data_IF_689354868411
#
_entry.id   IF_689354868411
#
_cell.length_a   1.000
_cell.length_b   1.000
_cell.length_c   1.000
_cell.angle_alpha   90.00
_cell.angle_beta   90.00
_cell.angle_gamma   90.00
#
_symmetry.space_group_name_H-M   'P 1'
#
loop_
_entity.id
_entity.type
_entity.pdbx_description
1 polymer ?
#
# COMPACT_ATOMS: atom_id res chain seq x y z
N UNK A 1 -20.95 43.99 6.26
CA UNK A 1 -20.15 45.25 7.48
C UNK A 1 -18.67 44.62 6.41
N UNK A 2 -18.33 45.67 6.06
CA UNK A 2 -16.96 46.02 5.11
C UNK A 2 -15.20 45.39 5.76
N UNK A 3 -15.27 44.22 6.32
CA UNK A 3 -13.82 44.11 6.69
C UNK A 3 -13.28 44.16 5.99
N UNK A 4 -11.90 45.29 6.20
CA UNK A 4 -10.82 45.51 5.58
C UNK A 4 -9.53 44.82 5.99
N UNK A 5 -9.52 43.36 5.20
CA UNK A 5 -8.85 42.64 5.02
C UNK A 5 -7.14 42.75 4.83
N UNK A 6 -6.98 44.18 4.47
CA UNK A 6 -5.90 44.62 4.07
C UNK A 6 -4.69 44.91 4.96
N UNK A 7 -3.73 44.07 5.16
CA UNK A 7 -2.12 44.53 5.97
C UNK A 7 -1.98 44.28 7.32
N UNK A 8 -2.24 42.56 7.55
CA UNK A 8 -1.33 41.90 8.45
C UNK A 8 -0.98 40.63 8.08
N UNK A 9 0.34 40.77 8.04
CA UNK A 9 0.86 39.31 7.67
C UNK A 9 0.88 38.19 8.20
N UNK A 10 0.06 37.82 9.36
CA UNK A 10 -0.65 36.29 9.78
C UNK A 10 -1.93 36.14 9.26
N UNK A 11 -2.45 37.05 8.36
CA UNK A 11 -4.02 36.46 7.82
C UNK A 11 -3.69 36.09 6.85
N UNK A 12 -4.46 34.73 6.12
CA UNK A 12 -4.25 33.77 5.15
C UNK A 12 -4.90 34.88 3.98
N UNK A 13 -4.08 34.87 3.06
CA UNK A 13 -4.59 35.94 1.71
C UNK A 13 -6.46 35.37 1.14
N UNK A 14 -7.56 35.83 0.99
CA UNK A 14 -8.80 35.59 0.43
C UNK A 14 -8.47 34.54 -0.43
N UNK A 15 -8.78 33.35 -0.72
CA UNK A 15 -8.45 32.55 -2.03
C UNK A 15 -9.42 33.29 -3.36
N UNK A 16 -10.79 33.13 -2.52
CA UNK A 16 -11.86 33.95 -3.57
C UNK A 16 -11.80 35.32 -4.01
N UNK A 17 -10.65 36.22 -3.48
CA UNK A 17 -10.52 37.66 -3.98
C UNK A 17 -9.81 37.57 -5.60
N UNK A 18 -9.19 36.22 -6.26
CA UNK A 18 -8.99 36.02 -7.20
C UNK A 18 -10.18 36.03 -8.06
N UNK A 19 -11.16 35.41 -7.91
CA UNK A 19 -12.56 35.16 -8.85
C UNK A 19 -13.12 36.17 -9.55
N UNK A 20 -12.80 37.26 -9.04
CA UNK A 20 -13.53 38.74 -10.01
C UNK A 20 -12.33 39.81 -10.32
N UNK A 21 -10.88 39.25 -9.81
CA UNK A 21 -10.32 40.81 -9.91
C UNK A 21 -9.32 40.42 -11.24
N UNK A 22 -9.95 40.24 -12.54
CA UNK A 22 -9.84 40.24 -13.26
C UNK A 22 -10.52 39.69 -14.84
N UNK A 23 -11.29 40.39 -14.77
CA UNK A 23 -12.33 40.45 -16.41
C UNK A 23 -11.27 40.50 -17.78
N UNK A 24 -10.48 40.37 -17.38
CA UNK A 24 -9.58 40.56 -18.96
C UNK A 24 -9.26 39.08 -19.68
N UNK A 25 -9.05 38.00 -18.23
CA UNK A 25 -8.09 36.67 -18.26
C UNK A 25 -9.32 35.58 -18.47
N UNK A 26 -8.93 34.74 -19.65
CA UNK A 26 -10.23 33.66 -20.00
C UNK A 26 -9.42 32.68 -19.21
N UNK A 27 -10.45 31.75 -18.38
CA UNK A 27 -10.16 30.59 -17.54
C UNK A 27 -10.11 29.77 -18.50
N UNK A 28 -9.25 29.33 -18.05
CA UNK A 28 -8.84 27.44 -19.38
C UNK A 28 -10.00 26.89 -19.02
N UNK A 29 -10.30 26.34 -20.87
CA UNK A 29 -11.13 25.50 -21.06
C UNK A 29 -11.26 24.33 -20.67
N UNK A 30 -10.43 23.78 -19.89
CA UNK A 30 -10.19 22.03 -19.18
C UNK A 30 -11.65 21.92 -18.53
N UNK A 31 -11.88 21.09 -18.36
CA UNK A 31 -13.06 20.60 -17.25
C UNK A 31 -12.74 20.54 -16.23
N UNK A 32 -11.52 20.16 -15.40
CA UNK A 32 -11.26 20.04 -14.34
C UNK A 32 -10.77 21.61 -13.47
N UNK A 33 -10.47 22.61 -14.69
CA UNK A 33 -10.16 23.38 -13.88
C UNK A 33 -11.38 24.08 -14.17
N UNK A 34 -12.71 24.16 -14.41
CA UNK A 34 -14.03 24.54 -14.80
C UNK A 34 -14.81 24.03 -13.37
N UNK A 35 -14.41 22.86 -13.38
CA UNK A 35 -15.16 22.45 -12.21
C UNK A 35 -14.95 22.81 -10.68
N UNK A 36 -13.39 22.94 -10.84
CA UNK A 36 -12.59 24.13 -9.89
C UNK A 36 -13.13 25.22 -9.69
N UNK A 37 -13.44 26.15 -10.47
CA UNK A 37 -13.47 27.52 -10.72
C UNK A 37 -15.60 27.71 -10.43
N UNK A 38 -15.86 26.73 -10.60
CA UNK A 38 -17.18 26.99 -10.57
C UNK A 38 -17.48 26.08 -8.33
N UNK A 39 -16.82 25.58 -8.53
CA UNK A 39 -16.54 25.34 -6.96
C UNK A 39 -16.43 26.30 -6.36
N UNK A 40 -15.31 27.15 -6.50
CA UNK A 40 -14.92 28.47 -6.15
C UNK A 40 -16.09 29.24 -6.24
N UNK A 41 -16.70 29.80 -7.36
CA UNK A 41 -17.90 30.89 -7.66
C UNK A 41 -18.79 30.57 -6.53
N UNK A 42 -19.51 29.19 -6.53
CA UNK A 42 -20.41 28.60 -5.54
C UNK A 42 -20.22 28.84 -3.82
N UNK A 43 -19.02 28.33 -3.90
CA UNK A 43 -18.40 28.95 -2.68
C UNK A 43 -18.41 30.26 -1.86
N UNK A 44 -18.28 31.29 -2.81
CA UNK A 44 -18.09 32.45 -2.30
C UNK A 44 -19.32 33.35 -2.21
N UNK A 45 -20.02 32.57 -3.66
CA UNK A 45 -21.72 33.65 -3.56
C UNK A 45 -22.69 33.17 -2.73
N UNK A 46 -22.19 32.08 -1.89
CA UNK A 46 -23.04 31.47 -0.81
C UNK A 46 -23.43 32.72 0.45
N UNK A 47 -24.22 32.80 1.03
CA UNK A 47 -24.19 33.48 2.64
C UNK A 47 -24.01 33.14 3.56
N UNK A 48 -23.66 33.38 4.59
CA UNK A 48 -23.01 32.85 6.06
C UNK A 48 -23.96 31.57 6.55
N UNK A 49 -25.36 32.21 6.27
CA UNK A 49 -26.66 31.07 7.10
C UNK A 49 -26.79 29.95 5.85
N UNK A 50 -25.87 29.86 4.87
CA UNK A 50 -26.47 28.36 4.09
C UNK A 50 -25.22 27.62 4.12
N UNK A 51 -24.58 27.87 5.14
CA UNK A 51 -23.13 26.84 5.14
C UNK A 51 -23.80 25.70 6.22
N UNK A 52 -23.66 24.81 5.93
CA UNK A 52 -23.42 23.52 6.80
C UNK A 52 -22.33 23.13 7.21
N UNK A 53 -21.28 23.48 8.37
CA UNK A 53 -20.33 23.02 8.75
C UNK A 53 -20.01 21.50 8.48
N UNK A 54 -21.00 20.69 8.73
CA UNK A 54 -20.79 19.34 8.78
C UNK A 54 -20.75 18.80 7.70
N UNK A 55 -21.55 19.40 6.43
CA UNK A 55 -21.23 18.74 5.30
C UNK A 55 -20.02 19.29 4.19
N UNK A 56 -19.16 21.22 5.33
CA UNK A 56 -18.31 21.17 4.57
C UNK A 56 -16.90 20.13 4.96
N UNK A 57 -17.37 19.72 6.35
CA UNK A 57 -16.32 18.77 6.65
C UNK A 57 -16.38 17.54 6.78
N UNK A 58 -17.59 17.06 5.71
CA UNK A 58 -17.50 15.58 5.24
C UNK A 58 -17.14 16.27 3.94
N UNK A 59 -17.43 16.81 3.27
CA UNK A 59 -16.51 17.65 2.00
C UNK A 59 -14.86 17.71 1.91
N UNK A 60 -14.25 18.18 3.18
CA UNK A 60 -13.07 17.81 3.23
C UNK A 60 -12.38 16.44 3.70
N UNK A 61 -13.39 15.84 4.42
CA UNK A 61 -13.14 14.19 4.78
C UNK A 61 -12.64 13.13 3.64
N UNK A 62 -13.97 13.78 2.76
CA UNK A 62 -14.30 12.70 1.02
C UNK A 62 -13.33 13.34 0.76
N UNK A 63 -12.48 13.96 0.30
CA UNK A 63 -11.67 14.72 -0.28
C UNK A 63 -10.04 14.19 -0.10
N UNK A 64 -9.97 13.86 1.36
CA UNK A 64 -8.92 12.65 1.94
C UNK A 64 -8.87 11.55 1.15
N UNK A 65 -9.78 10.84 0.97
CA UNK A 65 -9.86 9.49 0.44
C UNK A 65 -9.68 10.03 -1.44
N UNK A 66 -9.77 10.91 -2.18
CA UNK A 66 -10.02 11.18 -3.57
C UNK A 66 -8.58 10.27 -3.99
N UNK A 67 -7.45 9.87 -3.61
CA UNK A 67 -6.63 9.04 -3.75
C UNK A 67 -7.00 7.92 -3.98
N UNK A 68 -7.91 7.25 -3.02
CA UNK A 68 -8.77 6.17 -3.18
C UNK A 68 -9.41 5.75 -4.78
N UNK A 69 -9.87 7.22 -4.91
CA UNK A 69 -10.72 6.77 -6.43
C UNK A 69 -10.40 7.03 -7.28
N UNK A 70 -9.06 7.80 -7.41
CA UNK A 70 -8.39 7.83 -8.62
C UNK A 70 -7.70 6.57 -8.81
N UNK A 71 -7.14 5.42 -7.76
CA UNK A 71 -6.57 4.28 -7.84
C UNK A 71 -7.89 3.36 -8.33
N UNK A 72 -9.13 3.21 -7.68
CA UNK A 72 -10.23 2.74 -8.05
C UNK A 72 -10.16 2.49 -9.79
N UNK A 73 -10.41 4.16 -10.67
CA UNK A 73 -10.53 3.99 -11.43
C UNK A 73 -8.95 3.96 -12.68
N UNK A 74 -8.02 4.15 -11.97
CA UNK A 74 -6.60 3.80 -12.76
C UNK A 74 -6.66 2.46 -12.72
N UNK A 75 -7.16 1.57 -11.76
CA UNK A 75 -6.85 -0.28 -11.53
C UNK A 75 -7.88 -0.68 -12.29
N UNK A 76 -9.23 0.07 -13.13
CA UNK A 76 -10.07 -0.65 -13.74
C UNK A 76 -9.38 -0.38 -15.60
N UNK A 77 -8.89 0.89 -15.83
CA UNK A 77 -8.20 1.20 -16.79
C UNK A 77 -7.06 0.49 -17.16
N UNK A 78 -6.08 0.06 -15.72
CA UNK A 78 -5.04 -0.69 -16.03
C UNK A 78 -5.51 -2.35 -16.51
N UNK A 79 -6.61 -2.87 -15.41
CA UNK A 79 -6.87 -4.40 -15.55
C UNK A 79 -7.84 -4.44 -17.09
N UNK A 80 -8.46 -3.79 -17.66
CA UNK A 80 -9.18 -3.76 -18.60
C UNK A 80 -8.05 -3.40 -19.77
N UNK A 81 -7.50 -2.90 -19.80
CA UNK A 81 -6.26 -2.29 -20.65
C UNK A 81 -6.73 -1.50 -21.57
N UNK A 82 -7.86 -0.22 -20.80
CA UNK A 82 -8.19 0.52 -21.94
C UNK A 82 -7.52 1.53 -22.34
N UNK A 83 -6.10 1.77 -22.13
CA UNK A 83 -5.29 2.11 -22.30
C UNK A 83 -5.02 1.87 -24.21
N UNK A 84 -4.74 0.84 -23.57
CA UNK A 84 -4.45 0.33 -25.40
C UNK A 84 -4.76 0.39 -26.50
N UNK A 85 -6.25 1.70 -26.38
CA UNK A 85 -6.60 1.82 -27.70
C UNK A 85 -5.86 3.16 -28.78
N UNK A 86 -5.22 3.82 -27.51
CA UNK A 86 -4.51 5.16 -27.75
C UNK A 86 -2.90 5.13 -27.45
N UNK A 87 -2.25 4.22 -26.65
CA UNK A 87 -1.22 4.44 -26.31
C UNK A 87 -0.57 2.51 -26.24
N UNK A 88 0.80 2.57 -26.52
CA UNK A 88 1.46 1.21 -26.55
C UNK A 88 1.62 0.41 -25.08
N UNK A 89 1.87 1.40 -23.81
CA UNK A 89 2.20 0.90 -22.81
C UNK A 89 1.24 1.70 -21.67
N UNK A 90 0.90 1.39 -20.32
CA UNK A 90 0.49 2.08 -19.64
C UNK A 90 0.89 3.12 -19.35
N UNK A 91 2.53 3.48 -18.82
CA UNK A 91 3.37 4.05 -18.74
C UNK A 91 3.17 5.56 -19.46
N UNK A 92 3.60 5.28 -20.96
CA UNK A 92 3.28 6.15 -21.91
C UNK A 92 1.52 6.79 -21.50
N UNK A 93 0.42 5.93 -21.45
CA UNK A 93 -0.81 6.42 -21.10
C UNK A 93 -0.35 7.29 -19.78
N UNK A 94 0.32 7.14 -18.82
CA UNK A 94 0.28 8.08 -17.69
C UNK A 94 0.87 9.55 -17.88
N UNK A 95 1.93 9.51 -18.28
CA UNK A 95 2.62 10.54 -18.76
C UNK A 95 1.89 11.46 -19.68
N UNK A 96 1.37 11.02 -20.93
CA UNK A 96 0.83 11.49 -22.26
C UNK A 96 -0.62 12.03 -21.37
N UNK A 97 -1.48 11.32 -21.15
CA UNK A 97 -3.19 11.52 -20.93
C UNK A 97 -3.35 12.15 -19.30
N UNK A 98 -1.88 11.39 -18.23
CA UNK A 98 -2.33 11.97 -17.01
C UNK A 98 -1.71 12.92 -16.14
N UNK A 99 -0.41 13.09 -17.25
CA UNK A 99 0.81 14.19 -16.96
C UNK A 99 1.57 13.51 -15.67
N UNK A 100 1.39 12.52 -15.52
CA UNK A 100 1.85 11.74 -14.05
C UNK A 100 3.06 10.98 -14.53
N UNK A 101 3.65 10.21 -13.60
CA UNK A 101 4.58 9.29 -13.86
C UNK A 101 3.61 8.11 -13.62
N UNK A 102 4.19 6.95 -14.39
CA UNK A 102 3.93 5.36 -14.00
C UNK A 102 3.51 4.66 -12.77
N UNK A 103 4.91 4.95 -11.50
CA UNK A 103 5.28 4.67 -10.44
C UNK A 103 4.30 5.53 -9.63
N UNK A 104 4.03 6.97 -9.62
CA UNK A 104 2.88 7.70 -8.95
C UNK A 104 1.51 6.81 -8.76
N UNK A 105 1.23 6.93 -10.21
CA UNK A 105 -0.37 5.66 -10.09
C UNK A 105 -0.35 4.23 -9.46
N UNK A 106 1.36 3.77 -9.68
CA UNK A 106 1.34 2.49 -9.60
C UNK A 106 0.98 2.35 -8.21
N UNK A 107 1.83 3.42 -7.07
CA UNK A 107 1.52 3.72 -5.71
C UNK A 107 0.37 3.91 -5.39
N UNK A 108 -0.49 4.78 -5.90
CA UNK A 108 -2.27 5.23 -6.02
C UNK A 108 -2.48 3.91 -5.82
N UNK A 109 -2.73 3.21 -6.92
CA UNK A 109 -3.25 1.74 -6.83
C UNK A 109 -2.74 0.76 -5.87
N UNK A 110 -1.68 0.68 -5.56
CA UNK A 110 -1.00 -0.17 -4.07
C UNK A 110 -1.85 0.46 -2.83
N UNK A 111 -1.81 1.93 -3.02
CA UNK A 111 -2.43 2.33 -1.89
C UNK A 111 -4.10 2.34 -1.56
N UNK A 112 -4.75 2.27 -2.53
CA UNK A 112 -6.08 2.11 -2.59
C UNK A 112 -7.18 0.54 -2.43
N UNK A 113 -5.57 -0.17 -2.38
CA UNK A 113 -5.72 -1.88 -2.60
C UNK A 113 -5.74 -1.88 -0.58
N UNK A 114 -5.06 -1.12 0.21
CA UNK A 114 -4.70 -1.26 1.09
C UNK A 114 -6.35 -1.10 1.35
N UNK A 115 -6.84 0.51 1.25
CA UNK A 115 -8.06 0.95 1.46
C UNK A 115 -9.08 0.52 1.32
N UNK A 116 -9.02 -0.55 0.51
CA UNK A 116 -10.34 -1.33 0.08
C UNK A 116 -10.25 -2.78 1.11
N UNK A 117 -9.02 -3.33 1.63
CA UNK A 117 -8.89 -4.26 2.40
C UNK A 117 -8.98 -3.84 3.58
N UNK A 118 -8.86 -3.01 4.43
CA UNK A 118 -9.50 -2.37 5.40
C UNK A 118 -11.00 -1.93 5.61
N UNK A 119 -11.41 -1.12 4.53
CA UNK A 119 -12.67 -1.21 4.65
C UNK A 119 -13.50 -2.30 4.79
N UNK A 120 -12.71 -3.63 4.17
CA UNK A 120 -14.00 -5.00 3.75
C UNK A 120 -13.92 -5.90 5.03
N UNK A 121 -12.59 -4.96 6.35
CA UNK A 121 -12.65 -5.47 7.36
C UNK A 121 -13.05 -4.11 8.93
N UNK A 122 -13.75 -3.86 8.06
CA UNK A 122 -14.46 -2.79 8.41
C UNK A 122 -14.01 -1.64 9.82
N UNK A 123 -13.35 -0.96 9.42
CA UNK A 123 -12.18 -0.31 9.56
C UNK A 123 -12.74 1.48 9.80
N UNK A 124 -13.15 2.45 10.42
CA UNK A 124 -13.62 3.57 10.22
C UNK A 124 -12.39 4.45 9.83
N UNK A 125 -11.70 4.55 10.27
CA UNK A 125 -9.93 5.22 10.55
C UNK A 125 -9.34 4.27 9.21
N UNK A 126 -9.27 5.20 8.07
CA UNK A 126 -8.25 4.66 6.74
C UNK A 126 -7.20 5.27 6.46
N UNK A 127 -6.55 4.96 5.92
CA UNK A 127 -5.32 6.32 5.39
C UNK A 127 -5.75 7.01 4.45
N UNK A 128 -5.40 8.41 4.86
CA UNK A 128 -6.06 9.25 4.11
C UNK A 128 -5.05 10.16 3.30
N UNK A 129 -3.98 9.49 2.79
CA UNK A 129 -3.34 9.50 2.23
C UNK A 129 -1.98 8.34 1.23
N UNK A 130 -2.07 8.49 -0.55
CA UNK A 130 -0.28 7.85 -1.11
C UNK A 130 -0.14 7.15 0.10
N UNK A 131 1.09 7.82 0.73
CA UNK A 131 2.33 7.50 1.46
C UNK A 131 1.68 6.92 2.59
N UNK A 132 0.81 6.90 3.63
CA UNK A 132 0.23 5.83 4.42
C UNK A 132 -0.41 4.66 3.64
N UNK A 133 -0.72 4.79 2.74
CA UNK A 133 -1.38 3.38 1.91
C UNK A 133 -0.30 2.54 1.77
N UNK A 134 0.79 3.28 0.49
CA UNK A 134 2.29 2.59 0.01
C UNK A 134 2.67 2.29 1.33
N UNK A 135 2.98 2.71 2.54
CA UNK A 135 3.56 1.82 3.96
C UNK A 135 3.09 0.67 4.40
N UNK A 136 2.16 0.48 4.09
CA UNK A 136 1.48 -1.21 4.23
C UNK A 136 1.26 -1.84 3.43
N UNK A 137 1.59 -1.43 1.91
CA UNK A 137 1.29 -2.32 0.85
C UNK A 137 1.95 -3.32 0.79
N UNK A 138 3.04 -3.34 1.29
CA UNK A 138 4.02 -4.64 1.21
C UNK A 138 3.70 -5.85 2.35
N UNK A 139 2.94 -5.20 3.38
CA UNK A 139 2.59 -6.17 4.01
C UNK A 139 0.80 -6.67 3.65
N UNK A 140 0.30 -7.94 3.44
CA UNK A 140 -0.92 -8.37 3.17
C UNK A 140 -1.95 -9.00 4.28
N UNK A 141 -3.22 -9.11 3.65
CA UNK A 141 -3.84 -10.18 4.79
C UNK A 141 -3.72 -9.61 6.33
N UNK A 142 -3.96 -10.55 6.87
CA UNK A 142 -4.11 -10.84 8.36
C UNK A 142 -3.38 -9.77 9.21
N UNK A 143 -2.01 -10.01 8.46
CA UNK A 143 -0.60 -9.07 9.04
C UNK A 143 -1.14 -7.70 9.49
N UNK A 144 -1.35 -7.20 7.74
CA UNK A 144 -2.07 -5.81 7.29
C UNK A 144 -3.25 -5.52 8.37
N UNK A 145 -4.62 -6.35 8.12
CA UNK A 145 -5.02 -5.69 9.17
C UNK A 145 -4.74 -6.18 10.89
N UNK A 146 -3.97 -6.63 11.42
CA UNK A 146 -3.29 -6.69 12.38
C UNK A 146 -2.77 -5.30 12.75
N UNK A 147 -1.65 -4.88 12.36
CA UNK A 147 -0.67 -4.21 12.73
C UNK A 147 -1.41 -2.83 12.34
N UNK A 148 -2.78 -2.30 11.37
CA UNK A 148 -3.59 -1.29 11.59
C UNK A 148 -4.33 -0.83 12.64
N UNK A 149 -4.55 -2.38 13.02
CA UNK A 149 -5.78 -1.74 14.11
C UNK A 149 -4.55 -1.60 15.62
N UNK A 150 -3.54 -1.86 15.40
CA UNK A 150 -3.09 -1.50 16.44
C UNK A 150 -2.37 -0.35 16.41
N UNK A 151 -1.90 0.20 14.95
CA UNK A 151 -1.65 1.92 15.06
C UNK A 151 -3.05 2.71 15.26
N UNK A 152 -3.96 2.29 14.83
CA UNK A 152 -5.46 3.06 15.41
C UNK A 152 -5.72 3.09 16.62
N UNK A 153 -5.70 2.04 17.57
CA UNK A 153 -5.81 1.71 18.76
C UNK A 153 -4.78 2.70 19.55
N UNK A 154 -3.38 2.76 19.32
CA UNK A 154 -2.44 3.34 19.76
C UNK A 154 -2.34 4.80 19.39
N UNK A 155 -2.67 5.51 18.18
CA UNK A 155 -2.51 6.87 18.07
C UNK A 155 -3.57 7.33 17.72
N UNK A 156 -3.46 8.74 17.76
CA UNK A 156 -5.00 9.33 16.55
C UNK A 156 -5.11 9.65 15.51
N UNK A 157 -6.16 9.88 14.79
CA UNK A 157 -5.98 9.63 13.50
C UNK A 157 -4.78 10.92 12.57
N UNK A 158 -4.48 12.19 13.28
CA UNK A 158 -3.51 13.21 12.63
C UNK A 158 -2.31 13.03 13.17
N UNK A 159 -1.93 11.89 13.75
CA UNK A 159 -0.57 11.86 14.14
C UNK A 159 -0.31 10.58 13.56
N UNK A 160 -1.03 9.68 12.88
CA UNK A 160 -1.23 8.72 12.27
C UNK A 160 -0.03 9.07 10.22
N UNK A 161 1.48 9.12 10.84
CA UNK A 161 2.19 9.46 9.12
C UNK A 161 2.84 8.72 9.02
N UNK A 162 3.09 8.55 7.56
CA UNK A 162 3.95 7.26 6.83
C UNK A 162 5.65 6.75 7.54
N UNK A 163 5.78 7.93 8.05
CA UNK A 163 6.80 7.29 8.76
C UNK A 163 6.76 6.48 9.98
N UNK A 164 5.42 6.80 10.99
CA UNK A 164 5.28 5.94 11.79
C UNK A 164 4.66 4.83 11.49
N UNK A 165 4.04 4.59 10.25
CA UNK A 165 3.46 3.31 10.36
C UNK A 165 4.77 2.66 9.55
N UNK A 166 5.97 3.16 9.29
CA UNK A 166 7.02 2.49 8.52
C UNK A 166 7.81 2.39 10.01
N UNK A 167 8.26 2.90 10.64
CA UNK A 167 9.14 2.74 12.00
C UNK A 167 7.81 1.71 12.89
N UNK A 168 7.07 1.28 12.86
CA UNK A 168 6.04 0.37 13.64
C UNK A 168 6.15 -0.65 13.01
N UNK A 169 5.76 -0.85 11.72
CA UNK A 169 6.40 -2.29 10.72
C UNK A 169 7.75 -2.54 11.32
N UNK A 170 8.88 -1.88 11.00
CA UNK A 170 9.88 -2.32 11.60
C UNK A 170 10.48 -2.58 12.32
N UNK A 171 9.57 -2.40 14.27
CA UNK A 171 9.61 -2.94 15.34
C UNK A 171 9.23 -3.70 15.02
N UNK A 172 8.46 -4.30 14.29
CA UNK A 172 8.06 -5.93 14.49
C UNK A 172 8.10 -6.74 13.90
N UNK A 173 8.83 -6.25 12.56
CA UNK A 173 9.78 -7.31 12.31
C UNK A 173 11.08 -7.58 13.19
N UNK A 174 11.46 -6.15 14.00
CA UNK A 174 12.70 -6.51 14.45
C UNK A 174 12.37 -7.41 16.10
N UNK A 175 11.19 -7.27 16.23
CA UNK A 175 10.70 -8.08 17.70
C UNK A 175 10.84 -9.66 17.31
N UNK A 176 10.42 -9.88 15.54
CA UNK A 176 9.92 -11.55 15.39
C UNK A 176 11.42 -12.26 14.42
N UNK A 177 12.84 -10.87 14.20
CA UNK A 177 13.82 -11.52 14.43
C UNK A 177 15.06 -10.97 15.56
N UNK A 178 15.13 -12.30 16.69
CA UNK A 178 16.12 -12.39 17.57
C UNK A 178 17.53 -11.64 17.38
N UNK A 179 17.69 -10.63 17.42
CA UNK A 179 19.13 -9.75 17.42
C UNK A 179 20.13 -11.07 18.23
N UNK A 180 20.48 -11.93 17.34
CA UNK A 180 21.77 -12.88 17.36
C UNK A 180 22.27 -13.19 15.93
N UNK A 181 23.02 -12.69 15.65
CA UNK A 181 24.20 -13.24 14.69
C UNK A 181 24.73 -14.23 15.90
N UNK A 182 24.23 -15.00 15.97
CA UNK A 182 24.74 -16.33 16.51
C UNK A 182 24.72 -16.98 15.10
N UNK A 183 26.14 -17.46 14.43
CA UNK A 183 26.27 -18.56 13.52
C UNK A 183 26.25 -20.05 14.47
N UNK A 184 24.83 -20.64 13.97
CA UNK A 184 24.64 -21.76 14.54
C UNK A 184 25.34 -23.02 13.26
N UNK A 185 26.73 -23.50 13.99
CA UNK A 185 27.57 -24.58 13.21
C UNK A 185 26.31 -25.89 13.30
N UNK A 186 25.53 -25.30 12.47
CA UNK A 186 24.03 -26.81 11.96
C UNK A 186 24.82 -27.92 11.96
N UNK A 187 25.63 -28.91 13.26
CA UNK A 187 25.77 -29.99 12.50
C UNK A 187 24.72 -30.97 12.17
N UNK A 188 24.75 -31.00 11.02
CA UNK A 188 23.72 -32.39 10.45
C UNK A 188 24.43 -33.34 10.33
N UNK A 189 23.69 -34.54 11.20
CA UNK A 189 24.41 -35.84 11.23
C UNK A 189 24.21 -36.53 9.89
N UNK A 190 25.43 -37.00 9.57
CA UNK A 190 26.28 -37.89 8.16
C UNK A 190 25.05 -38.18 7.88
N UNK A 191 24.43 -39.19 8.61
CA UNK A 191 23.19 -40.00 8.06
C UNK A 191 22.24 -39.29 7.30
N UNK A 192 21.78 -38.10 8.25
CA UNK A 192 20.92 -36.63 7.17
C UNK A 192 20.96 -36.19 6.63
N UNK A 193 22.36 -35.97 5.94
CA UNK A 193 22.92 -35.39 5.37
C UNK A 193 22.94 -36.59 3.97
N UNK A 194 23.18 -37.61 4.13
CA UNK A 194 23.19 -38.77 2.92
C UNK A 194 21.72 -39.10 2.62
N UNK A 195 20.56 -39.02 3.62
CA UNK A 195 19.48 -39.29 3.12
C UNK A 195 18.90 -37.92 2.41
N UNK A 196 18.76 -37.13 2.77
CA UNK A 196 18.75 -35.62 1.95
C UNK A 196 19.07 -35.55 1.22
N UNK A 197 20.90 -35.30 0.49
CA UNK A 197 21.36 -35.69 -0.74
C UNK A 197 20.60 -36.51 -1.58
N UNK A 198 20.56 -38.12 -0.80
CA UNK A 198 19.74 -39.17 -1.95
C UNK A 198 18.33 -38.43 -2.28
N UNK A 199 17.37 -37.90 -1.37
CA UNK A 199 16.50 -37.87 -1.70
C UNK A 199 16.06 -36.85 -2.53
N UNK A 200 17.25 -35.74 -2.57
CA UNK A 200 17.01 -34.41 -3.23
C UNK A 200 17.61 -34.83 -4.97
N UNK A 201 18.65 -35.95 -4.89
CA UNK A 201 19.31 -36.44 -5.83
C UNK A 201 17.98 -37.30 -7.22
N UNK A 202 16.91 -38.28 -6.48
CA UNK A 202 16.42 -38.94 -6.90
C UNK A 202 15.01 -37.88 -7.23
N UNK A 203 14.65 -36.93 -6.48
CA UNK A 203 13.36 -36.39 -7.13
C UNK A 203 13.69 -35.32 -8.18
N UNK A 204 15.27 -34.21 -7.98
CA UNK A 204 15.41 -33.14 -9.12
C UNK A 204 17.20 -33.50 -9.45
N UNK A 205 17.49 -34.75 -9.73
CA UNK A 205 18.89 -34.82 -10.22
C UNK A 205 20.36 -34.13 -9.51
N UNK A 206 21.22 -34.23 -9.86
CA UNK A 206 22.45 -33.92 -9.20
C UNK A 206 22.38 -32.27 -8.98
N UNK A 207 21.95 -31.46 -10.35
CA UNK A 207 21.84 -30.25 -10.39
C UNK A 207 20.94 -29.67 -9.65
N UNK A 208 19.46 -30.34 -8.30
CA UNK A 208 18.82 -29.29 -8.35
C UNK A 208 19.23 -30.09 -6.66
N UNK A 209 19.90 -30.38 -5.75
CA UNK A 209 19.81 -31.04 -4.74
C UNK A 209 20.63 -29.98 -3.94
N UNK A 210 21.36 -28.99 -4.58
CA UNK A 210 21.82 -27.64 -3.68
C UNK A 210 20.81 -26.72 -3.74
N UNK A 211 19.83 -26.76 -4.45
CA UNK A 211 18.92 -25.78 -4.46
C UNK A 211 17.69 -26.33 -3.09
N UNK A 212 17.42 -27.49 -3.63
CA UNK A 212 16.75 -28.42 -2.69
C UNK A 212 17.18 -28.12 -0.91
N UNK A 213 18.29 -28.52 -0.53
CA UNK A 213 18.45 -28.38 0.75
C UNK A 213 19.22 -26.93 1.00
N UNK A 214 19.26 -25.80 0.08
CA UNK A 214 19.20 -24.40 0.98
C UNK A 214 17.49 -24.02 1.16
N UNK A 215 16.44 -24.29 0.03
CA UNK A 215 15.40 -24.10 0.37
C UNK A 215 14.54 -24.93 1.74
N UNK A 216 15.01 -26.13 2.17
CA UNK A 216 14.77 -26.85 3.15
C UNK A 216 15.36 -26.30 4.44
N UNK A 217 16.40 -25.42 4.72
CA UNK A 217 17.16 -25.13 5.47
C UNK A 217 16.28 -23.36 5.74
N UNK A 218 16.31 -22.80 4.50
CA UNK A 218 15.13 -21.97 4.55
C UNK A 218 14.13 -21.73 5.60
N UNK A 219 13.09 -22.92 4.83
CA UNK A 219 11.94 -23.60 5.24
C UNK A 219 11.99 -23.31 7.01
N UNK A 220 12.88 -24.27 7.17
CA UNK A 220 13.72 -25.11 8.95
C UNK A 220 13.61 -23.52 9.79
N UNK A 221 14.24 -22.52 8.51
CA UNK A 221 14.54 -21.36 9.75
C UNK A 221 13.55 -20.70 10.30
N UNK A 222 12.49 -20.49 8.81
CA UNK A 222 11.56 -19.41 9.37
C UNK A 222 10.50 -19.87 10.20
N UNK A 223 10.50 -21.61 10.27
CA UNK A 223 9.60 -22.10 11.11
C UNK A 223 10.04 -22.13 12.97
N UNK A 224 11.56 -21.63 13.06
CA UNK A 224 11.96 -22.14 14.38
C UNK A 224 12.43 -23.34 14.89
N UNK A 225 12.33 -24.89 13.62
CA UNK A 225 12.06 -25.64 14.46
C UNK A 225 13.97 -26.21 14.30
N UNK A 226 14.01 -27.55 15.15
CA UNK A 226 15.46 -27.76 15.13
C UNK A 226 15.36 -28.86 13.66
N UNK A 227 16.15 -29.49 13.18
CA UNK A 227 16.02 -29.97 11.83
C UNK A 227 16.29 -31.69 12.76
N UNK A 228 15.59 -31.98 13.11
CA UNK A 228 14.89 -33.53 13.83
C UNK A 228 14.47 -34.03 12.14
N UNK A 229 14.54 -35.45 12.42
CA UNK A 229 13.87 -36.62 11.28
C UNK A 229 12.14 -35.71 11.14
N UNK A 230 11.96 -35.64 12.43
CA UNK A 230 9.89 -35.40 12.65
C UNK A 230 10.32 -34.16 11.93
N UNK A 231 11.41 -33.17 12.48
CA UNK A 231 11.08 -31.69 11.83
C UNK A 231 10.88 -31.63 10.34
N UNK A 232 11.87 -32.57 9.53
CA UNK A 232 12.40 -32.86 7.89
C UNK A 232 10.82 -33.04 7.46
N UNK A 233 10.55 -33.91 8.17
CA UNK A 233 8.83 -34.63 7.47
C UNK A 233 7.85 -32.90 7.22
N UNK A 234 7.87 -32.29 8.36
CA UNK A 234 7.03 -31.35 8.57
C UNK A 234 7.05 -30.49 7.31
N UNK A 235 8.43 -29.60 7.11
CA UNK A 235 8.82 -29.20 6.20
C UNK A 235 8.97 -29.33 4.75
N UNK A 236 8.82 -30.81 4.56
CA UNK A 236 8.58 -31.53 2.95
C UNK A 236 7.22 -31.42 2.98
N UNK A 237 6.54 -31.56 3.89
CA UNK A 237 4.64 -31.43 3.11
C UNK A 237 4.68 -30.23 3.30
N UNK A 238 4.95 -29.36 3.88
CA UNK A 238 4.89 -27.85 3.46
C UNK A 238 5.58 -27.61 1.89
N UNK A 239 6.35 -27.75 1.85
CA UNK A 239 7.18 -27.46 0.57
C UNK A 239 6.35 -27.83 -0.72
N UNK A 240 5.51 -28.98 -0.42
CA UNK A 240 5.19 -29.90 -1.14
C UNK A 240 3.39 -29.34 -1.50
N UNK A 241 3.18 -28.85 -0.03
CA UNK A 241 1.84 -28.02 -0.60
C UNK A 241 2.11 -26.90 -1.25
N UNK A 242 2.79 -26.07 -0.91
CA UNK A 242 3.52 -24.65 -1.57
C UNK A 242 3.57 -25.09 -3.19
N UNK A 243 4.03 -25.82 -3.84
CA UNK A 243 4.33 -26.10 -5.30
C UNK A 243 3.37 -27.33 -5.86
N UNK A 244 2.26 -27.46 -5.54
CA UNK A 244 1.00 -28.41 -5.81
C UNK A 244 1.58 -29.52 -6.28
N UNK A 245 2.56 -30.11 -6.03
CA UNK A 245 3.26 -31.81 -6.27
C UNK A 245 2.36 -32.78 -5.13
N UNK A 246 1.80 -33.95 -6.42
CA UNK A 246 0.94 -34.87 -5.28
C UNK A 246 1.62 -35.81 -5.44
N UNK A 247 2.06 -36.33 -4.38
CA UNK A 247 3.42 -37.81 -4.37
C UNK A 247 2.71 -38.24 -3.20
N UNK A 248 1.86 -40.30 -4.21
CA UNK A 248 1.11 -41.26 -3.06
C UNK A 248 2.83 -41.77 -2.58
N UNK A 249 2.90 -41.38 -1.34
CA UNK A 249 3.78 -42.38 -0.94
C UNK A 249 3.68 -43.46 -0.27
N UNK A 250 3.12 -44.08 -1.10
CA UNK A 250 3.19 -45.73 -0.37
C UNK A 250 4.29 -46.50 0.32
#
# INVERSE_FOLDING_TARGET
MNINYKTNPRYLANPFDHIYQNHDVEVSNRPEIQELQDLAIHLEDQIEGDFDLEFLTFEIRNNQLAFARTGLIASQIKFKKLYKKTHNSFDHYCREKLGVSYWQIDDTIKATDVVMELMANGFDVLPQNVNQGEKLANIRGSERVRIWREIVETYQPHEITGKIIEEYIAQQQEKVLPKSTQTYNVEMSDELYCFLWALGHYIFGIQGVTEFLSALLETSKKLGNSLSLEGVHQNLNLLYQERNLEVNLQ
#
